data_IF_571720919848
#
_entry.id   IF_571720919848
#
_cell.length_a   1.000
_cell.length_b   1.000
_cell.length_c   1.000
_cell.angle_alpha   90.00
_cell.angle_beta   90.00
_cell.angle_gamma   90.00
#
_symmetry.space_group_name_H-M   'P 1'
#
loop_
_entity.id
_entity.type
_entity.pdbx_description
1 polymer ?
#
# COMPACT_ATOMS: atom_id res chain seq x y z
N UNK A 1 -1.66 22.51 35.51
CA UNK A 1 -2.07 20.98 35.57
C UNK A 1 -2.66 21.21 33.79
N UNK A 2 -1.39 20.76 32.68
CA UNK A 2 -2.77 20.34 31.70
C UNK A 2 -2.98 19.31 31.40
N UNK A 3 -4.30 19.33 31.03
CA UNK A 3 -4.73 18.38 30.61
C UNK A 3 -4.38 16.87 29.92
N UNK A 4 -3.95 16.20 30.41
CA UNK A 4 -3.62 14.84 29.55
C UNK A 4 -4.63 14.70 28.48
N UNK A 5 -3.90 15.03 27.42
CA UNK A 5 -4.52 14.67 25.87
C UNK A 5 -5.10 12.84 26.11
N UNK A 6 -6.05 12.33 26.65
CA UNK A 6 -5.96 10.53 26.81
C UNK A 6 -6.46 10.47 25.38
N UNK A 7 -5.55 9.88 25.10
CA UNK A 7 -4.96 8.64 23.25
C UNK A 7 -6.20 8.10 23.10
N UNK A 8 -7.19 8.21 22.90
CA UNK A 8 -8.45 8.03 22.42
C UNK A 8 -7.90 6.42 21.39
N UNK A 9 -8.34 5.12 22.29
CA UNK A 9 -7.82 3.56 21.79
C UNK A 9 -7.47 3.40 20.21
N UNK A 10 -6.13 3.61 19.89
CA UNK A 10 -5.45 3.96 18.33
C UNK A 10 -6.29 2.57 17.08
N UNK A 11 -7.05 2.44 17.20
CA UNK A 11 -6.98 1.89 15.93
C UNK A 11 -8.53 2.40 14.86
N UNK A 12 -7.67 2.89 13.82
CA UNK A 12 -8.42 3.95 12.72
C UNK A 12 -8.98 5.25 13.22
N UNK A 13 -7.85 6.06 13.18
CA UNK A 13 -7.82 7.76 12.99
C UNK A 13 -7.12 8.16 11.92
N UNK A 14 -6.32 7.14 11.45
CA UNK A 14 -5.24 7.98 10.44
C UNK A 14 -6.27 8.17 8.82
N UNK A 15 -5.80 9.25 8.33
CA UNK A 15 -6.05 9.75 6.90
C UNK A 15 -4.89 9.23 5.67
N UNK A 16 -4.92 8.12 5.19
CA UNK A 16 -3.51 7.62 4.67
C UNK A 16 -3.62 9.03 3.36
N UNK A 17 -2.62 9.47 2.93
CA UNK A 17 -2.42 10.82 1.77
C UNK A 17 -1.37 10.06 0.52
N UNK A 18 -2.08 10.10 -0.66
CA UNK A 18 -1.15 9.92 -1.42
C UNK A 18 -0.70 11.03 -2.53
N UNK A 19 0.53 10.82 -2.87
CA UNK A 19 1.27 12.08 -3.65
C UNK A 19 0.67 11.98 -5.03
N UNK A 20 0.40 13.18 -5.28
CA UNK A 20 -0.18 14.03 -6.21
C UNK A 20 0.67 14.87 -6.93
N UNK A 21 0.71 14.70 -8.47
CA UNK A 21 1.81 15.57 -8.93
C UNK A 21 0.71 16.41 -10.21
N UNK A 22 0.71 17.56 -10.46
CA UNK A 22 -0.29 18.10 -11.64
C UNK A 22 0.61 18.70 -12.99
N UNK A 23 -0.25 18.75 -13.83
CA UNK A 23 0.50 19.26 -14.97
C UNK A 23 1.87 20.54 -14.83
N UNK A 24 1.12 21.29 -13.76
CA UNK A 24 1.82 22.83 -13.90
C UNK A 24 2.56 22.60 -12.76
N UNK A 25 2.98 21.47 -11.97
CA UNK A 25 4.00 21.43 -10.59
C UNK A 25 4.89 20.48 -11.26
N UNK A 26 4.41 20.06 -12.41
CA UNK A 26 5.65 19.22 -13.76
C UNK A 26 6.67 19.70 -14.04
N UNK A 27 6.01 21.45 -14.58
CA UNK A 27 6.36 22.91 -15.31
C UNK A 27 7.28 23.31 -14.02
N UNK A 28 6.48 23.73 -13.07
CA UNK A 28 7.20 25.29 -12.45
C UNK A 28 8.01 24.65 -11.49
N UNK A 29 7.87 23.49 -10.87
CA UNK A 29 8.60 23.05 -9.80
C UNK A 29 9.85 21.92 -10.25
N UNK A 30 9.42 21.35 -11.05
CA UNK A 30 10.63 20.41 -11.73
C UNK A 30 11.29 20.81 -13.66
N UNK A 31 10.92 22.12 -14.00
CA UNK A 31 11.25 22.37 -15.32
C UNK A 31 10.71 21.10 -16.42
N UNK A 32 10.15 20.60 -16.26
CA UNK A 32 9.49 19.49 -17.01
C UNK A 32 9.16 20.10 -18.51
N UNK A 33 9.97 19.60 -19.73
CA UNK A 33 9.95 20.61 -20.55
C UNK A 33 8.19 20.01 -21.32
N UNK A 34 7.69 19.28 -20.84
CA UNK A 34 6.52 19.16 -21.74
C UNK A 34 5.61 18.75 -20.39
N UNK A 35 4.08 19.35 -20.36
CA UNK A 35 3.43 18.62 -19.70
C UNK A 35 2.62 17.32 -19.67
N UNK A 36 2.41 16.56 -18.79
CA UNK A 36 1.62 15.34 -18.98
C UNK A 36 0.69 15.09 -18.22
N UNK A 37 -0.47 13.97 -18.32
CA UNK A 37 -1.82 14.41 -17.42
C UNK A 37 -0.88 14.14 -16.04
N UNK A 38 -2.16 14.83 -14.86
CA UNK A 38 -1.98 14.81 -13.64
C UNK A 38 -1.94 13.20 -13.30
N UNK A 39 -0.51 13.00 -12.42
CA UNK A 39 -0.70 11.88 -11.99
C UNK A 39 -0.40 11.81 -10.21
N UNK A 40 -0.17 10.51 -9.83
CA UNK A 40 -0.09 9.98 -8.68
C UNK A 40 1.47 9.67 -8.90
N UNK A 41 2.48 9.98 -8.16
CA UNK A 41 3.83 9.44 -7.94
C UNK A 41 3.84 7.97 -7.89
N UNK A 42 4.97 7.78 -9.58
CA UNK A 42 5.19 6.21 -9.44
C UNK A 42 5.16 4.96 -8.39
N UNK A 43 5.89 5.58 -7.31
CA UNK A 43 6.42 4.86 -6.43
C UNK A 43 5.74 5.54 -4.99
N UNK A 44 4.70 6.08 -5.33
CA UNK A 44 3.57 6.35 -3.92
C UNK A 44 2.95 5.34 -3.88
N UNK A 45 2.45 4.77 -2.64
CA UNK A 45 2.44 3.28 -1.76
C UNK A 45 0.98 3.23 -2.80
N UNK A 46 0.45 2.15 -2.91
CA UNK A 46 -0.99 2.00 -3.13
C UNK A 46 -1.93 1.04 -2.33
N UNK A 47 -2.96 1.14 -2.49
CA UNK A 47 -4.06 0.15 -1.79
C UNK A 47 -3.67 -1.11 -2.60
N UNK A 48 -5.11 -1.94 -2.68
CA UNK A 48 -5.41 -2.05 -0.75
C UNK A 48 -4.15 -2.55 0.39
N UNK A 49 -4.68 -2.28 1.39
CA UNK A 49 -3.66 -2.90 2.44
C UNK A 49 -3.95 -4.32 2.43
N UNK A 50 -2.92 -5.33 3.21
CA UNK A 50 -2.89 -6.72 3.72
C UNK A 50 -4.15 -6.90 4.25
N UNK A 51 -4.79 -5.87 5.20
CA UNK A 51 -6.27 -6.24 5.85
C UNK A 51 -7.18 -6.16 5.10
N UNK A 52 -7.28 -5.40 4.00
CA UNK A 52 -8.06 -5.24 2.62
C UNK A 52 -8.86 -3.86 2.40
N UNK A 53 -7.91 -2.99 3.45
CA UNK A 53 -9.08 -1.67 3.39
C UNK A 53 -8.67 -1.01 2.22
N UNK A 54 -8.40 0.33 1.74
CA UNK A 54 -8.37 0.91 0.22
C UNK A 54 -6.77 1.59 0.95
N UNK A 55 -6.43 1.89 1.89
CA UNK A 55 -4.73 2.29 2.34
C UNK A 55 -4.98 3.66 2.05
N UNK A 56 -4.98 4.06 1.15
CA UNK A 56 -4.86 5.40 0.22
C UNK A 56 -6.64 5.91 0.54
N UNK A 57 -6.72 7.19 1.55
CA UNK A 57 -8.29 8.21 1.64
C UNK A 57 -8.07 9.13 0.50
N UNK A 58 -7.29 9.88 0.15
CA UNK A 58 -7.22 10.94 -0.69
C UNK A 58 -5.76 10.89 -1.29
N UNK A 59 -5.96 12.11 -2.02
CA UNK A 59 -4.32 12.36 -2.44
C UNK A 59 -4.61 14.06 -2.35
N UNK A 60 -3.17 14.53 -2.16
CA UNK A 60 -2.41 15.63 -2.32
C UNK A 60 -1.41 16.24 -2.84
N UNK A 61 -1.21 17.62 -3.17
CA UNK A 61 0.24 17.64 -3.69
C UNK A 61 1.15 16.99 -2.97
N UNK A 62 2.17 16.54 -3.67
CA UNK A 62 3.09 15.94 -3.35
C UNK A 62 4.58 16.17 -3.95
N UNK A 63 4.67 17.43 -4.93
CA UNK A 63 5.30 18.05 -5.30
C UNK A 63 5.67 19.64 -4.06
N UNK A 64 6.66 19.68 -3.86
CA UNK A 64 6.95 21.00 -3.00
C UNK A 64 8.30 21.50 -3.07
N UNK A 65 8.36 22.98 -3.38
CA UNK A 65 9.69 23.66 -2.84
C UNK A 65 9.60 24.17 -1.31
N UNK A 66 10.08 23.06 -0.37
CA UNK A 66 9.71 23.53 0.79
C UNK A 66 11.04 24.56 1.57
N UNK A 67 10.58 24.79 2.47
CA UNK A 67 11.62 25.34 3.63
C UNK A 67 12.43 24.26 3.99
N UNK A 68 14.18 24.61 4.36
CA UNK A 68 14.79 23.71 4.59
C UNK A 68 15.37 24.31 6.19
N UNK A 69 16.23 23.50 7.19
CA UNK A 69 16.82 24.29 8.50
C UNK A 69 17.92 24.63 7.77
N UNK A 70 18.30 26.01 8.61
CA UNK A 70 19.45 26.99 8.25
C UNK A 70 21.16 26.47 7.80
N UNK A 71 21.44 25.18 8.89
CA UNK A 71 22.41 24.12 8.84
C UNK A 71 22.68 23.91 7.38
N UNK A 72 21.62 23.88 6.20
CA UNK A 72 21.79 23.63 5.60
C UNK A 72 22.50 24.29 4.35
N UNK A 73 22.34 25.11 4.51
CA UNK A 73 23.07 27.03 4.01
C UNK A 73 22.06 27.15 2.51
N UNK A 74 20.48 26.75 2.72
CA UNK A 74 19.63 27.01 1.42
C UNK A 74 18.70 27.30 2.10
N UNK A 75 17.68 28.69 1.63
CA UNK A 75 16.48 28.85 2.40
C UNK A 75 15.13 27.57 2.00
N UNK A 76 15.37 27.59 0.90
CA UNK A 76 14.59 26.29 0.68
C UNK A 76 14.97 25.28 -0.48
N UNK A 77 14.58 24.04 -0.47
CA UNK A 77 14.67 22.60 -1.02
C UNK A 77 13.52 22.12 -1.85
N UNK A 78 13.98 21.80 -3.21
CA UNK A 78 12.95 21.00 -4.02
C UNK A 78 12.84 19.96 -3.37
N UNK A 79 11.40 19.18 -2.53
CA UNK A 79 11.56 17.68 -2.39
C UNK A 79 10.15 16.97 -2.58
N UNK A 80 9.98 15.42 -2.37
CA UNK A 80 8.71 15.16 -2.94
C UNK A 80 8.28 14.03 -2.31
N UNK A 81 6.79 13.52 -2.25
CA UNK A 81 6.87 12.29 -1.98
C UNK A 81 4.97 12.19 -1.13
N UNK A 82 5.11 11.14 -0.15
CA UNK A 82 3.98 11.47 0.58
C UNK A 82 4.23 12.16 1.87
N UNK A 83 5.57 12.35 2.07
CA UNK A 83 5.94 13.15 3.34
C UNK A 83 5.46 14.39 3.17
N UNK A 84 5.63 14.82 1.75
CA UNK A 84 5.02 16.18 1.24
C UNK A 84 3.94 16.63 1.30
N UNK A 85 2.83 15.56 0.83
CA UNK A 85 1.06 15.32 0.62
C UNK A 85 0.68 15.17 1.84
N UNK A 86 1.36 14.77 3.02
CA UNK A 86 0.87 14.99 4.27
C UNK A 86 0.88 16.32 4.93
N UNK A 87 1.48 16.64 5.16
CA UNK A 87 1.95 18.49 5.76
C UNK A 87 0.79 18.72 4.84
N UNK A 88 0.53 19.05 3.33
CA UNK A 88 -0.34 19.79 2.80
C UNK A 88 -1.31 19.29 3.07
N UNK A 89 -2.12 18.24 2.78
CA UNK A 89 -3.35 18.03 3.28
C UNK A 89 -3.34 18.22 4.97
N UNK A 90 -2.46 18.08 5.68
CA UNK A 90 -2.98 18.33 7.33
C UNK A 90 -3.31 19.56 7.38
N UNK A 91 -2.51 20.81 6.54
CA UNK A 91 -2.80 21.79 6.61
C UNK A 91 -4.05 22.14 5.64
N UNK A 92 -4.86 21.99 5.01
CA UNK A 92 -5.96 21.85 3.88
C UNK A 92 -7.27 22.11 5.08
N UNK A 93 -6.84 20.35 6.15
CA UNK A 93 -7.76 20.05 7.31
C UNK A 93 -7.36 21.21 8.44
N UNK A 94 -6.53 21.85 8.65
CA UNK A 94 -6.47 22.97 9.37
C UNK A 94 -7.47 24.06 9.16
N UNK A 95 -7.31 24.22 7.91
CA UNK A 95 -8.35 25.25 7.67
C UNK A 95 -9.59 25.27 7.54
N UNK A 96 -10.05 23.73 7.37
CA UNK A 96 -11.72 23.30 7.73
C UNK A 96 -11.97 23.42 9.10
N UNK A 97 -10.62 23.48 9.98
CA UNK A 97 -11.02 23.46 11.57
C UNK A 97 -11.29 24.41 12.08
N UNK A 98 -10.87 25.60 11.24
CA UNK A 98 -10.47 27.05 11.60
C UNK A 98 -11.87 27.64 11.46
N UNK A 99 -12.39 27.14 10.05
CA UNK A 99 -13.71 27.89 9.64
C UNK A 99 -14.52 27.02 10.75
N UNK A 100 -14.85 25.86 10.70
CA UNK A 100 -15.58 25.43 11.77
C UNK A 100 -15.78 25.55 12.52
N UNK A 101 -14.84 25.50 13.94
CA UNK A 101 -14.62 26.89 14.83
C UNK A 101 -14.89 28.32 14.85
N UNK A 102 -15.16 28.83 13.72
CA UNK A 102 -15.34 30.43 13.97
C UNK A 102 -16.91 30.18 13.90
N UNK A 103 -17.70 29.23 13.04
CA UNK A 103 -18.90 29.36 13.05
C UNK A 103 -19.40 28.82 13.70
N UNK A 104 -18.95 28.32 15.10
CA UNK A 104 -19.46 27.19 16.10
C UNK A 104 -19.99 26.52 15.57
N UNK A 105 -20.11 25.67 14.97
CA UNK A 105 -19.98 23.98 13.78
C UNK A 105 -19.51 23.09 14.63
N UNK A 106 -20.17 21.94 15.37
CA UNK A 106 -19.79 20.96 16.05
C UNK A 106 -18.90 19.92 14.65
N UNK A 107 -18.06 19.38 15.17
CA UNK A 107 -17.41 18.24 14.00
C UNK A 107 -16.73 17.55 14.78
N UNK A 108 -16.11 16.15 14.19
CA UNK A 108 -15.53 14.63 14.58
C UNK A 108 -14.22 14.72 13.76
N UNK A 109 -13.49 14.18 14.40
CA UNK A 109 -12.45 13.06 13.09
C UNK A 109 -12.88 12.36 12.24
N UNK A 110 -13.91 11.28 12.43
CA UNK A 110 -15.04 10.80 11.27
C UNK A 110 -15.80 11.93 10.35
N UNK A 111 -16.80 13.08 11.07
CA UNK A 111 -17.10 13.76 9.83
C UNK A 111 -16.34 14.57 9.03
N UNK A 112 -14.92 15.28 9.37
CA UNK A 112 -14.01 15.20 8.73
C UNK A 112 -13.68 14.58 7.60
N UNK A 113 -13.30 13.41 8.37
CA UNK A 113 -12.72 12.18 7.00
C UNK A 113 -13.69 12.20 6.26
N UNK A 114 -15.05 11.67 6.47
CA UNK A 114 -16.34 11.30 5.36
C UNK A 114 -16.26 12.36 4.66
N UNK A 115 -16.00 14.02 5.02
CA UNK A 115 -16.18 15.16 4.08
C UNK A 115 -15.12 14.95 2.65
N UNK A 116 -13.72 14.70 3.31
CA UNK A 116 -12.59 14.52 2.59
C UNK A 116 -13.20 13.73 1.64
N UNK A 117 -13.40 12.18 1.40
CA UNK A 117 -13.86 10.86 0.68
C UNK A 117 -15.19 11.44 0.08
N UNK A 118 -16.43 12.21 0.37
CA UNK A 118 -17.06 12.13 -0.61
C UNK A 118 -16.48 13.16 -1.27
N UNK A 119 -16.26 14.34 -1.05
CA UNK A 119 -15.75 15.68 -1.65
C UNK A 119 -14.95 15.67 -3.00
N UNK A 120 -13.73 14.69 -2.40
CA UNK A 120 -12.85 14.78 -3.33
C UNK A 120 -12.73 14.41 -4.88
N UNK A 121 -11.90 14.74 -5.48
CA UNK A 121 -12.32 15.00 -7.15
C UNK A 121 -11.70 13.51 -7.58
N UNK A 122 -12.47 12.89 -8.11
CA UNK A 122 -11.63 11.34 -8.81
C UNK A 122 -11.06 12.16 -9.87
N UNK A 123 -10.02 11.19 -10.13
CA UNK A 123 -8.76 11.12 -11.16
C UNK A 123 -9.08 10.50 -11.79
N UNK A 124 -9.66 11.03 -13.56
CA UNK A 124 -9.79 9.15 -14.47
C UNK A 124 -8.52 8.64 -14.69
N UNK A 125 -7.62 9.29 -14.96
CA UNK A 125 -5.98 9.15 -15.52
C UNK A 125 -5.18 8.16 -14.49
N UNK A 126 -5.90 8.31 -13.14
CA UNK A 126 -4.91 7.35 -12.05
C UNK A 126 -5.67 6.00 -11.71
N UNK A 127 -5.11 5.07 -11.24
CA UNK A 127 -5.42 3.71 -10.61
C UNK A 127 -6.34 3.76 -9.88
N UNK A 128 -7.66 3.44 -9.07
CA UNK A 128 -8.35 3.87 -8.19
C UNK A 128 -7.36 3.38 -6.56
N UNK A 129 -6.49 2.61 -6.56
CA UNK A 129 -5.68 1.77 -5.50
C UNK A 129 -4.97 3.22 -5.55
N UNK A 130 -4.19 3.75 -5.81
CA UNK A 130 -2.87 5.22 -5.74
C UNK A 130 -3.81 6.31 -5.36
N UNK A 131 -5.10 6.72 -5.91
CA UNK A 131 -6.12 7.86 -5.63
C UNK A 131 -6.84 7.73 -4.55
N UNK A 132 -7.20 7.09 -4.10
CA UNK A 132 -7.97 6.46 -2.84
C UNK A 132 -9.77 7.46 -3.34
N UNK A 133 -10.63 7.65 -2.53
CA UNK A 133 -11.20 8.64 -2.92
C UNK A 133 -11.23 9.62 -4.28
N UNK A 134 -9.91 10.35 -4.36
CA UNK A 134 -9.31 11.43 -5.09
C UNK A 134 -8.60 12.23 -4.68
N UNK A 135 -8.35 13.60 -5.42
CA UNK A 135 -7.61 15.01 -4.81
C UNK A 135 -8.44 15.61 -4.07
N UNK A 136 -8.00 16.08 -2.69
CA UNK A 136 -8.56 16.69 -1.99
C UNK A 136 -9.42 17.98 -2.36
N UNK A 137 -10.32 18.29 -1.72
CA UNK A 137 -11.03 19.21 -2.25
C UNK A 137 -11.47 20.44 -1.06
N UNK A 138 -11.11 21.74 -0.67
CA UNK A 138 -11.16 21.92 0.64
C UNK A 138 -12.11 22.42 0.40
N UNK A 139 -12.84 23.87 -0.17
CA UNK A 139 -13.92 24.52 0.08
C UNK A 139 -15.31 23.68 -0.26
N UNK A 140 -14.87 22.32 -1.29
CA UNK A 140 -16.20 21.60 -0.99
C UNK A 140 -16.97 20.52 0.01
N UNK A 141 -15.57 20.09 0.43
CA UNK A 141 -15.25 19.67 1.88
C UNK A 141 -15.83 20.59 3.22
N UNK A 142 -15.58 21.67 3.42
CA UNK A 142 -16.10 22.47 4.27
C UNK A 142 -17.99 22.95 4.12
N UNK A 143 -18.26 22.89 2.34
CA UNK A 143 -19.51 23.46 2.27
C UNK A 143 -20.56 22.21 2.55
N UNK A 144 -19.92 20.84 2.91
CA UNK A 144 -20.54 19.42 2.86
C UNK A 144 -20.54 19.72 4.46
N UNK A 145 -19.99 19.83 5.02
CA UNK A 145 -19.70 19.84 7.20
C UNK A 145 -20.59 20.88 7.25
N UNK A 146 -20.57 22.63 6.53
CA UNK A 146 -21.45 23.14 7.32
C UNK A 146 -23.03 22.58 6.37
N UNK A 147 -23.19 22.14 5.96
CA UNK A 147 -24.89 21.16 5.68
C UNK A 147 -25.33 20.14 6.16
N UNK A 148 -24.06 19.79 6.42
CA UNK A 148 -24.79 18.13 7.70
C UNK A 148 -23.91 17.89 9.03
N UNK A 149 -23.37 19.22 9.64
CA UNK A 149 -22.32 19.09 11.01
C UNK A 149 -23.35 18.60 11.90
N UNK A 150 -24.92 18.64 11.84
CA UNK A 150 -26.47 17.82 12.93
C UNK A 150 -26.46 16.49 12.57
N UNK A 151 -26.25 16.24 11.43
CA UNK A 151 -26.83 14.57 11.24
C UNK A 151 -26.22 13.51 12.39
N UNK A 152 -26.89 12.84 12.56
CA UNK A 152 -26.89 11.82 13.49
C UNK A 152 -25.51 10.80 13.31
N UNK A 153 -25.12 10.68 12.23
CA UNK A 153 -23.83 9.69 12.34
C UNK A 153 -22.57 11.16 11.76
N UNK A 154 -22.73 12.07 12.39
CA UNK A 154 -21.35 13.25 12.32
C UNK A 154 -20.43 12.73 13.65
N UNK A 155 -21.05 12.13 14.71
CA UNK A 155 -20.18 12.07 16.22
C UNK A 155 -20.05 10.48 15.46
N UNK A 156 -20.54 9.52 14.75
CA UNK A 156 -20.53 8.41 14.73
C UNK A 156 -19.51 7.88 13.68
N UNK A 157 -18.60 6.37 14.01
CA UNK A 157 -17.93 5.73 13.12
C UNK A 157 -18.21 4.95 13.23
N UNK A 158 -18.24 4.12 11.93
CA UNK A 158 -18.75 2.98 11.45
C UNK A 158 -17.76 1.80 11.05
N UNK A 159 -17.29 0.73 12.47
CA UNK A 159 -16.22 -0.34 12.75
C UNK A 159 -16.67 -1.17 11.16
N UNK A 160 -16.05 -1.57 10.45
CA UNK A 160 -16.23 -2.02 9.54
C UNK A 160 -15.21 -3.28 9.62
N UNK A 161 -15.92 -4.70 9.38
CA UNK A 161 -14.86 -5.70 9.67
C UNK A 161 -15.56 -6.83 8.53
N UNK A 162 -14.68 -7.32 8.39
CA UNK A 162 -15.01 -8.57 7.40
C UNK A 162 -14.12 -10.00 7.98
N UNK A 163 -14.70 -11.00 7.83
CA UNK A 163 -14.47 -12.12 8.30
C UNK A 163 -13.68 -12.92 7.18
N UNK A 164 -12.51 -13.58 7.80
CA UNK A 164 -11.93 -14.23 6.81
C UNK A 164 -10.63 -14.60 7.68
N UNK A 165 -9.84 -15.79 6.99
CA UNK A 165 -8.57 -16.96 7.96
C UNK A 165 -7.92 -16.57 8.42
N UNK A 166 -7.85 -15.00 8.99
CA UNK A 166 -6.51 -14.67 10.60
C UNK A 166 -7.46 -12.92 10.85
N UNK A 167 -8.14 -13.16 11.91
CA UNK A 167 -8.78 -12.02 12.48
C UNK A 167 -8.81 -10.89 12.03
N UNK A 168 -9.80 -10.09 11.79
CA UNK A 168 -10.08 -8.15 11.99
C UNK A 168 -9.68 -7.79 10.71
N UNK A 169 -10.31 -8.59 9.13
CA UNK A 169 -9.79 -7.56 8.42
C UNK A 169 -10.80 -6.77 7.97
N UNK A 170 -10.47 -5.29 8.01
CA UNK A 170 -10.99 -4.23 7.04
C UNK A 170 -11.74 -4.19 5.84
N UNK A 171 -11.70 -5.14 4.92
CA UNK A 171 -12.28 -4.90 3.62
C UNK A 171 -11.87 -6.60 3.04
N UNK A 172 -12.53 -7.08 2.47
CA UNK A 172 -12.43 -8.09 1.46
C UNK A 172 -11.84 -8.44 0.55
N UNK A 173 -10.30 -8.84 0.73
CA UNK A 173 -9.28 -9.16 -0.03
C UNK A 173 -8.90 -10.79 -0.34
N UNK A 174 -9.25 -11.08 -1.90
CA UNK A 174 -8.61 -12.41 -2.22
C UNK A 174 -7.65 -12.13 -2.94
N UNK A 175 -6.64 -13.09 -2.51
CA UNK A 175 -5.14 -12.92 -3.20
C UNK A 175 -4.41 -14.58 -2.83
N UNK A 176 -5.59 -15.23 -2.45
CA UNK A 176 -4.71 -16.39 -2.34
C UNK A 176 -5.33 -17.44 -3.30
N UNK A 177 -4.66 -18.19 -4.13
CA UNK A 177 -4.81 -19.10 -4.94
C UNK A 177 -5.05 -18.79 -6.24
N UNK A 178 -5.98 -19.57 -7.10
CA UNK A 178 -6.40 -18.89 -8.47
C UNK A 178 -7.93 -18.48 -8.47
N UNK A 179 -8.73 -18.19 -7.31
CA UNK A 179 -9.26 -17.55 -7.68
C UNK A 179 -10.91 -17.95 -8.38
N UNK A 180 -10.87 -18.92 -8.59
CA UNK A 180 -11.99 -19.52 -9.66
C UNK A 180 -13.71 -19.72 -9.22
N UNK A 181 -13.48 -20.01 -7.82
CA UNK A 181 -14.70 -20.38 -6.44
C UNK A 181 -15.12 -18.94 -6.19
N UNK A 182 -16.74 -18.88 -6.49
CA UNK A 182 -17.24 -17.32 -5.41
C UNK A 182 -16.81 -17.67 -4.07
N UNK A 183 -16.87 -17.04 -3.08
CA UNK A 183 -16.55 -17.11 -1.61
C UNK A 183 -17.51 -16.38 -1.59
N UNK A 184 -18.22 -16.78 -0.28
CA UNK A 184 -19.02 -15.82 1.04
C UNK A 184 -18.44 -15.31 1.64
N UNK A 185 -18.16 -14.01 2.11
CA UNK A 185 -17.41 -13.12 3.63
C UNK A 185 -18.89 -12.69 4.41
N UNK A 186 -18.74 -12.76 5.99
CA UNK A 186 -19.74 -12.35 6.58
C UNK A 186 -18.26 -10.77 7.05
N UNK A 187 -19.57 -9.57 6.78
CA UNK A 187 -19.24 -8.62 6.86
C UNK A 187 -20.15 -8.04 8.47
N UNK A 188 -19.21 -7.82 9.41
CA UNK A 188 -20.03 -6.78 10.66
C UNK A 188 -19.62 -5.67 10.50
N UNK A 189 -20.24 -4.60 10.69
CA UNK A 189 -20.58 -3.18 11.19
C UNK A 189 -20.92 -3.01 12.36
N UNK A 190 -20.37 -1.86 13.09
CA UNK A 190 -20.22 -1.52 14.77
C UNK A 190 -20.52 -0.31 14.64
N UNK A 191 -21.25 1.17 14.85
CA UNK A 191 -21.42 2.37 15.04
C UNK A 191 -20.55 2.15 16.72
N UNK A 192 -19.72 3.10 16.71
CA UNK A 192 -18.99 3.39 17.86
C UNK A 192 -18.96 5.14 17.58
N UNK A 193 -19.46 5.71 18.88
CA UNK A 193 -19.48 7.09 18.72
C UNK A 193 -18.09 7.70 19.79
N UNK A 194 -17.47 9.17 19.13
CA UNK A 194 -16.58 9.25 19.26
C UNK A 194 -16.47 9.63 20.95
N UNK A 195 -17.32 10.20 21.81
CA UNK A 195 -17.12 10.12 23.44
C UNK A 195 -17.91 8.93 23.41
N UNK A 196 -18.20 7.70 23.84
CA UNK A 196 -19.07 6.78 24.20
C UNK A 196 -19.29 6.66 25.99
N UNK A 197 -18.16 7.24 26.83
CA UNK A 197 -18.74 7.02 27.92
C UNK A 197 -19.08 8.64 28.54
N UNK A 198 -19.12 9.84 28.00
CA UNK A 198 -19.79 10.89 28.25
C UNK A 198 -20.95 11.25 27.49
N UNK A 199 -21.37 10.03 26.16
CA UNK A 199 -22.55 10.60 25.37
C UNK A 199 -24.14 10.40 26.39
N UNK A 200 -25.21 11.24 25.82
CA UNK A 200 -25.89 11.08 26.25
C UNK A 200 -26.96 9.64 26.15
N UNK A 201 -26.85 8.96 27.21
CA UNK A 201 -27.81 7.65 26.97
C UNK A 201 -28.52 7.59 26.07
N UNK A 202 -29.32 8.39 26.03
CA UNK A 202 -30.54 8.79 24.89
C UNK A 202 -30.29 8.63 23.59
N UNK A 203 -29.03 9.08 23.30
CA UNK A 203 -28.71 9.52 21.77
C UNK A 203 -28.40 8.09 20.98
N UNK A 204 -27.54 7.00 22.28
CA UNK A 204 -27.61 6.40 21.82
C UNK A 204 -28.29 4.98 21.85
N UNK A 205 -29.68 5.33 22.48
CA UNK A 205 -30.46 4.65 22.47
C UNK A 205 -31.79 4.50 21.16
N UNK A 206 -31.72 5.91 20.73
CA UNK A 206 -32.23 6.91 19.82
C UNK A 206 -31.53 6.58 18.42
N UNK A 207 -30.31 5.64 18.48
CA UNK A 207 -29.62 5.59 17.06
C UNK A 207 -30.14 4.63 16.66
N UNK A 208 -30.68 4.72 15.13
CA UNK A 208 -31.46 3.87 14.96
C UNK A 208 -31.28 4.31 12.74
N UNK A 209 -30.80 3.68 12.10
CA UNK A 209 -30.18 4.15 10.91
C UNK A 209 -30.69 3.66 9.76
N UNK A 210 -32.12 3.91 8.46
CA UNK A 210 -31.82 3.13 7.32
C UNK A 210 -31.51 2.71 6.71
N UNK A 211 -30.02 2.09 6.07
CA UNK A 211 -29.41 2.18 4.80
C UNK A 211 -29.58 1.50 3.99
N UNK A 212 -29.57 2.29 2.74
CA UNK A 212 -29.52 1.50 1.41
C UNK A 212 -28.02 1.29 0.69
N UNK A 213 -27.74 -0.06 0.63
CA UNK A 213 -26.49 -0.61 -0.06
C UNK A 213 -26.34 -0.38 -1.27
N UNK A 214 -25.40 -0.11 -2.10
CA UNK A 214 -25.07 -0.12 -3.75
C UNK A 214 -23.67 -0.72 -3.75
N UNK A 215 -23.11 -0.90 -4.95
CA UNK A 215 -21.98 -1.83 -5.33
C UNK A 215 -21.62 -1.29 -6.70
N UNK A 216 -20.20 -0.83 -6.92
CA UNK A 216 -19.44 -0.13 -7.65
C UNK A 216 -19.51 -1.34 -9.05
N UNK A 217 -19.61 -2.71 -8.94
CA UNK A 217 -19.66 -3.58 -9.94
C UNK A 217 -20.47 -4.92 -9.37
N UNK A 218 -20.71 -5.77 -11.03
CA UNK A 218 -21.93 -6.37 -11.09
C UNK A 218 -21.21 -7.98 -10.07
N UNK A 219 -20.04 -8.42 -10.22
CA UNK A 219 -19.52 -9.75 -9.77
C UNK A 219 -19.71 -9.93 -8.58
N UNK A 220 -20.35 -8.59 -7.30
CA UNK A 220 -20.36 -8.80 -6.20
C UNK A 220 -21.94 -8.71 -5.68
N UNK A 221 -22.72 -9.72 -5.03
CA UNK A 221 -24.00 -10.02 -4.76
C UNK A 221 -23.59 -9.28 -3.15
N UNK A 222 -24.74 -8.71 -2.60
CA UNK A 222 -25.07 -8.02 -1.26
C UNK A 222 -26.31 -7.68 -0.84
N UNK A 223 -26.82 -7.49 0.11
CA UNK A 223 -28.60 -7.00 0.50
C UNK A 223 -28.29 -5.80 0.09
N UNK A 224 -29.42 -5.20 -0.46
CA UNK A 224 -29.84 -3.94 -0.58
C UNK A 224 -30.10 -3.11 0.33
N UNK A 225 -30.70 -3.44 1.58
CA UNK A 225 -30.89 -2.88 2.80
C UNK A 225 -30.37 -3.23 3.84
N UNK A 226 -29.94 -2.30 4.92
CA UNK A 226 -29.48 -2.53 6.17
C UNK A 226 -30.14 -1.00 7.18
N UNK A 227 -30.93 -2.02 7.97
CA UNK A 227 -31.18 -1.31 9.25
C UNK A 227 -30.08 -1.20 10.39
N UNK A 228 -29.40 -0.04 10.71
CA UNK A 228 -28.19 0.07 11.45
C UNK A 228 -28.78 0.69 12.96
N UNK A 229 -28.60 -0.20 14.09
CA UNK A 229 -28.34 0.79 15.34
C UNK A 229 -27.50 0.09 16.39
N UNK A 230 -27.46 0.78 17.87
CA UNK A 230 -26.26 1.12 18.25
C UNK A 230 -25.79 0.07 18.75
N UNK A 231 -25.79 -1.45 17.89
CA UNK A 231 -25.47 -3.03 18.12
C UNK A 231 -24.60 -3.18 16.59
N UNK A 232 -23.67 -3.97 17.08
CA UNK A 232 -22.87 -4.42 15.50
C UNK A 232 -23.78 -5.48 14.83
N UNK A 233 -23.81 -5.23 13.77
CA UNK A 233 -24.50 -5.97 12.80
C UNK A 233 -23.71 -6.90 11.31
N UNK A 234 -24.22 -7.80 11.20
CA UNK A 234 -23.83 -8.65 10.25
C UNK A 234 -24.73 -8.85 9.32
N UNK A 235 -23.88 -8.60 8.25
CA UNK A 235 -24.92 -9.10 7.11
C UNK A 235 -23.61 -10.35 5.31
N UNK A 236 -24.08 -10.96 4.68
CA UNK A 236 -22.84 -11.86 4.03
C UNK A 236 -23.02 -11.03 2.87
N UNK A 237 -21.80 -11.56 1.95
CA UNK A 237 -21.31 -11.03 0.87
C UNK A 237 -20.86 -11.41 -0.11
N UNK A 238 -21.46 -12.40 -1.22
CA UNK A 238 -20.75 -13.20 -1.90
C UNK A 238 -19.99 -12.71 -3.38
N UNK A 239 -18.54 -12.44 -3.45
CA UNK A 239 -17.72 -12.55 -4.10
C UNK A 239 -17.71 -13.59 -5.61
N UNK A 240 -18.15 -13.47 -7.04
CA UNK A 240 -18.02 -14.48 -7.84
C UNK A 240 -16.49 -14.17 -9.11
N UNK A 241 -15.60 -14.59 -8.80
CA UNK A 241 -14.66 -14.07 -9.44
C UNK A 241 -14.47 -15.16 -10.33
N UNK A 242 -15.15 -16.05 -11.09
CA UNK A 242 -15.43 -16.94 -12.06
C UNK A 242 -14.90 -16.26 -13.76
N UNK A 243 -15.71 -14.96 -13.91
CA UNK A 243 -15.71 -14.46 -14.53
C UNK A 243 -15.13 -12.99 -15.12
N UNK A 244 -14.23 -12.95 -13.98
CA UNK A 244 -12.85 -12.03 -13.93
C UNK A 244 -11.93 -12.53 -15.02
N UNK A 245 -11.21 -11.48 -15.73
CA UNK A 245 -9.68 -11.70 -16.50
C UNK A 245 -8.65 -11.98 -14.96
N UNK A 246 -7.22 -12.47 -16.02
CA UNK A 246 -6.71 -12.11 -15.25
C UNK A 246 -5.90 -10.81 -14.39
N UNK A 247 -5.53 -9.93 -13.82
CA UNK A 247 -5.34 -8.98 -13.12
C UNK A 247 -6.44 -8.48 -11.51
N UNK A 248 -5.65 -6.72 -11.24
CA UNK A 248 -6.64 -7.01 -9.52
C UNK A 248 -8.09 -6.30 -10.33
N UNK A 249 -8.55 -6.92 -9.76
CA UNK A 249 -10.58 -6.25 -10.24
C UNK A 249 -10.93 -5.71 -7.95
N UNK A 250 -11.31 -4.24 -8.47
CA UNK A 250 -11.53 -3.66 -7.32
C UNK A 250 -14.00 -3.42 -7.57
N UNK A 251 -13.78 -3.79 -6.62
CA UNK A 251 -15.53 -3.10 -6.37
C UNK A 251 -15.29 -2.58 -4.66
N UNK A 252 -16.54 -1.59 -4.86
CA UNK A 252 -16.68 -0.94 -3.32
C UNK A 252 -18.33 -0.96 -2.92
N UNK A 253 -18.52 -1.63 -2.09
CA UNK A 253 -19.60 -1.25 -1.40
C UNK A 253 -20.48 -0.07 -0.66
N UNK A 254 -20.98 0.63 -0.69
CA UNK A 254 -21.35 1.93 -0.35
C UNK A 254 -22.72 1.46 0.70
N UNK A 255 -22.65 2.19 1.26
CA UNK A 255 -23.85 2.23 2.28
C UNK A 255 -24.07 4.05 1.88
N UNK A 256 -25.14 4.15 2.08
CA UNK A 256 -26.17 5.32 2.01
C UNK A 256 -27.42 5.49 3.23
N UNK A 257 -27.53 6.22 3.46
CA UNK A 257 -28.48 6.44 4.30
C UNK A 257 -29.61 6.77 3.87
N UNK A 258 -31.00 6.17 3.42
CA UNK A 258 -31.67 6.09 2.84
C UNK A 258 -33.15 7.29 2.93
N UNK A 259 -33.14 8.51 4.03
CA UNK A 259 -33.69 9.32 4.33
C UNK A 259 -32.74 10.49 3.50
N UNK A 260 -31.33 10.10 3.20
CA UNK A 260 -30.94 11.41 2.70
C UNK A 260 -29.59 10.96 2.00
N UNK A 261 -29.63 10.38 0.65
CA UNK A 261 -28.91 9.86 0.00
C UNK A 261 -27.83 10.69 -0.29
N UNK A 262 -28.39 12.01 -1.03
CA UNK A 262 -27.59 13.18 -1.37
C UNK A 262 -26.30 13.77 -0.40
N UNK A 263 -26.09 13.09 0.88
CA UNK A 263 -24.80 13.27 1.85
C UNK A 263 -23.82 12.82 1.84
N UNK A 264 -24.19 11.03 0.42
CA UNK A 264 -23.37 10.69 0.07
C UNK A 264 -23.16 9.24 0.78
N UNK A 265 -21.75 8.54 0.93
CA UNK A 265 -21.44 7.23 1.88
C UNK A 265 -21.77 7.37 3.29
N UNK A 266 -21.99 6.64 4.04
CA UNK A 266 -22.10 6.83 5.56
C UNK A 266 -20.93 6.04 6.09
N UNK A 267 -20.66 5.17 5.50
CA UNK A 267 -19.59 3.78 5.52
C UNK A 267 -19.51 3.30 3.80
N UNK A 268 -18.31 2.52 3.72
CA UNK A 268 -17.72 1.34 2.22
C UNK A 268 -17.07 0.27 2.85
N UNK A 269 -16.99 -0.56 1.70
CA UNK A 269 -16.67 -2.29 2.57
C UNK A 269 -15.95 -2.06 1.46
N UNK A 270 -14.90 -1.88 1.30
CA UNK A 270 -13.53 -2.17 -0.39
C UNK A 270 -13.87 -3.97 -0.53
N UNK A 271 -13.83 -4.30 -1.58
CA UNK A 271 -13.87 -5.78 -2.04
C UNK A 271 -12.78 -5.82 -3.08
N UNK A 272 -11.79 -6.29 -3.17
CA UNK A 272 -10.06 -6.69 -4.18
C UNK A 272 -10.30 -8.45 -4.27
N UNK A 273 -10.02 -8.28 -5.31
CA UNK A 273 -9.82 -9.78 -6.31
C UNK A 273 -8.36 -9.76 -7.03
N UNK A 274 -7.39 -10.41 -6.50
CA UNK A 274 -6.68 -10.66 -7.30
C UNK A 274 -6.27 -12.14 -7.97
N UNK A 275 -6.74 -12.12 -9.77
CA UNK A 275 -6.84 -13.08 -10.07
C UNK A 275 -5.40 -13.71 -11.08
N UNK A 276 -4.48 -14.44 -10.68
CA UNK A 276 -3.44 -14.34 -11.58
C UNK A 276 -3.49 -15.47 -12.38
N UNK A 277 -2.20 -15.19 -13.46
CA UNK A 277 -2.39 -16.08 -14.38
C UNK A 277 -1.55 -16.81 -14.37
N UNK A 278 -1.96 -18.27 -14.33
CA UNK A 278 -1.68 -19.66 -13.92
C UNK A 278 -1.29 -20.46 -15.03
N UNK A 279 0.45 -20.58 -14.65
CA UNK A 279 1.72 -21.07 -16.06
C UNK A 279 0.92 -22.49 -16.23
N UNK A 280 0.89 -23.46 -17.52
CA UNK A 280 0.27 -24.51 -18.07
C UNK A 280 1.51 -25.37 -17.43
N UNK A 281 1.03 -26.74 -16.86
CA UNK A 281 1.89 -27.81 -16.51
C UNK A 281 2.73 -28.68 -17.65
N UNK A 282 3.02 -27.99 -18.43
CA UNK A 282 3.86 -28.52 -19.51
C UNK A 282 5.17 -29.44 -19.37
N UNK A 283 5.65 -30.56 -18.88
CA UNK A 283 6.93 -30.54 -18.76
C UNK A 283 8.07 -30.03 -19.67
N UNK A 284 7.23 -29.93 -21.33
CA UNK A 284 8.33 -29.84 -22.06
C UNK A 284 8.60 -28.19 -22.77
N UNK A 285 7.46 -27.03 -21.79
CA UNK A 285 7.89 -25.98 -21.90
C UNK A 285 8.53 -24.76 -20.82
N UNK A 286 9.01 -24.37 -21.31
CA UNK A 286 10.03 -23.39 -20.22
C UNK A 286 8.73 -22.58 -19.15
N UNK A 287 8.58 -22.77 -18.06
CA UNK A 287 7.57 -21.75 -17.03
C UNK A 287 7.70 -20.53 -17.42
N UNK A 288 6.93 -19.96 -18.22
CA UNK A 288 7.66 -18.75 -18.40
C UNK A 288 6.21 -17.97 -19.22
N UNK A 289 5.97 -16.51 -18.70
CA UNK A 289 4.84 -15.81 -19.24
C UNK A 289 5.77 -14.46 -20.17
N UNK A 290 5.45 -13.74 -21.20
CA UNK A 290 5.69 -12.73 -21.86
C UNK A 290 4.76 -12.18 -22.36
N UNK A 291 5.21 -10.80 -22.55
CA UNK A 291 4.50 -9.57 -22.70
C UNK A 291 4.90 -9.16 -23.99
N UNK A 292 4.84 -9.09 -25.23
CA UNK A 292 5.27 -8.33 -26.50
C UNK A 292 5.08 -7.18 -26.52
N UNK A 293 5.41 -5.89 -27.08
CA UNK A 293 4.91 -4.76 -27.56
C UNK A 293 4.14 -4.39 -27.36
N UNK A 294 4.64 -3.99 -25.81
CA UNK A 294 3.73 -2.98 -24.62
C UNK A 294 4.16 -1.76 -24.80
N UNK A 295 3.22 -0.70 -24.76
CA UNK A 295 3.17 0.48 -25.59
C UNK A 295 3.72 1.78 -23.92
N UNK A 296 4.50 2.01 -23.30
CA UNK A 296 4.71 2.79 -22.31
C UNK A 296 4.87 4.54 -22.23
N UNK A 297 3.71 5.22 -22.40
CA UNK A 297 3.50 6.31 -22.34
C UNK A 297 4.38 6.84 -20.57
N UNK A 298 4.35 8.36 -21.03
CA UNK A 298 4.61 9.22 -19.87
C UNK A 298 3.76 8.58 -18.34
N UNK A 299 4.23 8.36 -17.14
CA UNK A 299 3.77 7.70 -15.60
C UNK A 299 2.82 6.70 -16.46
N UNK A 300 3.05 6.07 -17.30
CA UNK A 300 2.31 4.53 -17.56
C UNK A 300 2.94 3.53 -16.46
N UNK A 301 2.34 2.88 -15.38
CA UNK A 301 2.47 1.59 -14.85
C UNK A 301 1.31 0.76 -15.25
N UNK A 302 2.41 -0.65 -15.03
CA UNK A 302 1.52 -2.10 -15.48
C UNK A 302 1.53 -3.11 -14.55
N UNK A 303 0.49 -3.71 -13.97
CA UNK A 303 0.54 -4.53 -12.61
C UNK A 303 0.32 -5.81 -13.34
N UNK A 304 1.03 -7.05 -13.16
CA UNK A 304 0.72 -8.39 -13.52
C UNK A 304 0.83 -9.19 -12.42
N UNK A 305 -0.53 -9.81 -12.48
CA UNK A 305 0.07 -11.00 -11.20
C UNK A 305 -0.67 -12.56 -11.58
N UNK A 306 1.18 -13.12 -10.99
CA UNK A 306 1.40 -14.73 -12.14
C UNK A 306 1.21 -15.57 -10.73
N UNK A 307 0.76 -16.77 -10.32
CA UNK A 307 0.77 -17.42 -9.37
C UNK A 307 1.67 -18.79 -10.17
N UNK A 308 3.06 -18.56 -8.84
CA UNK A 308 3.82 -19.22 -8.92
C UNK A 308 4.14 -20.31 -8.87
N UNK A 309 5.01 -21.04 -9.81
CA UNK A 309 4.76 -22.60 -10.09
C UNK A 309 5.60 -23.03 -8.50
N UNK A 310 4.85 -24.53 -8.13
CA UNK A 310 5.22 -24.93 -6.34
C UNK A 310 6.45 -25.02 -6.26
N UNK A 311 7.25 -25.19 -7.49
CA UNK A 311 8.76 -25.70 -7.42
C UNK A 311 9.47 -25.07 -7.52
N UNK A 312 9.10 -23.49 -7.99
CA UNK A 312 9.80 -22.17 -7.92
C UNK A 312 10.85 -22.08 -6.95
N UNK A 313 11.96 -21.48 -6.93
CA UNK A 313 12.77 -20.56 -5.66
C UNK A 313 13.08 -18.86 -6.55
N UNK A 314 13.31 -19.17 -7.87
CA UNK A 314 14.06 -18.50 -8.57
C UNK A 314 12.94 -17.87 -9.91
N UNK A 315 12.73 -16.36 -10.07
CA UNK A 315 12.34 -15.75 -10.87
C UNK A 315 12.94 -15.25 -11.85
N UNK A 316 13.36 -14.98 -12.76
CA UNK A 316 14.47 -14.07 -13.95
C UNK A 316 13.15 -12.93 -14.65
N UNK A 317 13.40 -11.63 -14.65
CA UNK A 317 12.60 -10.78 -15.40
C UNK A 317 13.84 -10.67 -16.15
N UNK A 318 12.89 -10.15 -17.74
CA UNK A 318 13.85 -10.02 -18.50
C UNK A 318 13.49 -8.87 -19.23
N UNK A 319 13.72 -7.92 -19.54
CA UNK A 319 13.02 -6.42 -20.34
C UNK A 319 14.08 -5.90 -21.34
N UNK A 320 13.31 -5.58 -22.73
CA UNK A 320 14.20 -5.07 -23.74
C UNK A 320 13.35 -3.82 -24.58
N UNK A 321 13.92 -3.30 -24.69
CA UNK A 321 13.39 -2.18 -25.41
C UNK A 321 13.41 -3.06 -27.29
N UNK A 322 11.86 -2.59 -27.95
CA UNK A 322 11.62 -2.68 -29.07
C UNK A 322 12.07 -1.57 -29.83
N UNK A 323 12.29 -0.45 -29.57
CA UNK A 323 12.80 0.83 -30.02
C UNK A 323 14.42 1.21 -30.21
N UNK A 324 14.65 1.43 -31.60
CA UNK A 324 16.07 1.31 -31.62
C UNK A 324 16.96 2.35 -31.05
N UNK A 325 16.02 3.44 -31.12
CA UNK A 325 16.49 4.74 -30.90
C UNK A 325 16.39 5.38 -29.40
N UNK A 326 15.16 4.70 -28.81
CA UNK A 326 14.48 5.07 -27.50
C UNK A 326 15.24 4.18 -26.43
N UNK A 327 15.39 5.52 -25.34
CA UNK A 327 15.83 4.56 -23.97
C UNK A 327 14.73 5.29 -22.96
N UNK A 328 14.55 4.37 -21.80
CA UNK A 328 13.83 4.67 -20.64
C UNK A 328 14.10 4.22 -19.79
N UNK A 329 13.87 5.06 -18.47
CA UNK A 329 14.33 4.70 -17.05
C UNK A 329 12.87 4.31 -16.46
N UNK A 330 13.31 2.77 -15.93
CA UNK A 330 12.02 1.88 -15.15
C UNK A 330 12.25 1.75 -14.06
N UNK A 331 11.07 1.77 -13.27
CA UNK A 331 11.11 1.41 -11.50
C UNK A 331 10.45 -0.02 -11.98
N UNK A 332 11.40 -1.40 -11.65
CA UNK A 332 11.23 -2.77 -11.44
C UNK A 332 10.39 -3.03 -9.52
N UNK A 333 9.03 -3.17 -9.88
CA UNK A 333 8.86 -3.68 -8.01
C UNK A 333 8.12 -4.80 -8.11
N UNK A 334 8.89 -5.74 -7.81
CA UNK A 334 8.32 -6.89 -7.97
C UNK A 334 8.04 -7.42 -5.88
N UNK A 335 7.03 -8.00 -5.86
CA UNK A 335 6.35 -8.41 -4.48
C UNK A 335 5.35 -9.33 -4.64
N UNK A 336 5.88 -10.41 -3.12
CA UNK A 336 5.16 -11.62 -2.54
C UNK A 336 4.31 -11.37 -0.94
N UNK A 337 3.55 -11.74 -0.90
CA UNK A 337 3.10 -11.59 0.36
C UNK A 337 2.75 -12.97 0.72
N UNK A 338 3.97 -13.05 1.84
CA UNK A 338 3.88 -14.62 2.50
C UNK A 338 2.92 -14.89 3.60
N UNK A 339 2.28 -15.68 3.83
CA UNK A 339 1.24 -16.12 5.39
C UNK A 339 2.52 -15.59 6.73
N UNK A 340 1.77 -15.21 7.62
CA UNK A 340 2.17 -15.05 8.80
C UNK A 340 3.50 -13.77 8.62
N UNK A 341 4.29 -13.35 7.79
CA UNK A 341 4.95 -12.30 7.39
C UNK A 341 4.78 -11.05 7.84
N UNK A 342 4.85 -10.23 7.93
CA UNK A 342 4.39 -8.70 8.15
C UNK A 342 5.25 -8.11 7.14
N UNK A 343 6.06 -8.11 6.68
CA UNK A 343 6.83 -7.25 5.36
C UNK A 343 6.63 -8.27 4.23
N UNK A 344 6.45 -7.62 2.90
CA UNK A 344 6.35 -8.48 1.97
C UNK A 344 7.88 -9.10 1.51
N UNK A 345 8.12 -9.98 0.52
CA UNK A 345 9.22 -10.28 0.11
C UNK A 345 9.21 -9.64 -1.50
N UNK A 346 9.92 -8.57 -1.75
CA UNK A 346 10.27 -7.42 -2.35
C UNK A 346 11.36 -7.19 -2.99
N UNK A 347 11.41 -6.77 -4.78
CA UNK A 347 12.77 -6.41 -5.51
C UNK A 347 11.88 -5.35 -5.75
N UNK A 348 13.09 -4.25 -5.60
CA UNK A 348 12.74 -2.61 -5.89
C UNK A 348 14.11 -2.31 -6.63
N UNK A 349 14.11 -2.19 -8.13
CA UNK A 349 15.13 -2.03 -9.28
C UNK A 349 15.00 -0.94 -10.14
N UNK A 350 15.54 0.18 -9.51
CA UNK A 350 15.73 1.16 -11.18
C UNK A 350 16.56 0.95 -12.11
N UNK A 351 15.96 0.71 -13.22
CA UNK A 351 17.01 0.31 -14.55
C UNK A 351 16.78 1.28 -15.99
N UNK A 352 17.36 1.61 -16.31
CA UNK A 352 17.52 2.10 -18.01
C UNK A 352 17.38 1.21 -18.54
N UNK A 353 16.47 0.99 -19.90
CA UNK A 353 16.59 -0.03 -20.95
C UNK A 353 16.30 0.50 -22.46
N UNK A 354 16.67 -0.08 -23.09
CA UNK A 354 17.48 0.62 -24.24
C UNK A 354 17.47 -0.89 -25.38
N UNK A 355 17.66 -0.56 -27.02
CA UNK A 355 17.55 -1.89 -27.79
C UNK A 355 18.76 -2.58 -27.73
N UNK A 356 19.92 -1.97 -27.28
CA UNK A 356 21.17 -2.88 -27.14
C UNK A 356 21.29 -3.48 -26.18
N UNK A 357 20.94 -3.76 -25.41
CA UNK A 357 20.90 -5.11 -24.26
C UNK A 357 19.72 -5.03 -23.50
N UNK A 358 19.40 -6.65 -22.99
CA UNK A 358 18.70 -6.74 -22.37
C UNK A 358 18.63 -6.62 -20.65
N UNK A 359 17.87 -6.13 -19.93
CA UNK A 359 17.70 -5.83 -18.96
C UNK A 359 17.56 -7.64 -17.79
N UNK A 360 18.15 -7.83 -17.49
CA UNK A 360 17.90 -9.17 -16.98
C UNK A 360 18.22 -9.11 -15.34
N UNK A 361 16.98 -9.27 -14.52
CA UNK A 361 16.69 -9.09 -13.34
C UNK A 361 16.64 -10.69 -12.52
N UNK A 362 17.14 -11.20 -12.18
CA UNK A 362 16.90 -12.13 -11.38
C UNK A 362 16.45 -12.21 -9.71
N UNK A 363 15.51 -13.30 -9.11
CA UNK A 363 14.93 -12.70 -7.55
C UNK A 363 14.28 -13.87 -7.31
N UNK A 364 14.80 -14.01 -6.11
CA UNK A 364 13.79 -15.36 -5.37
C UNK A 364 12.33 -15.13 -5.09
N UNK A 365 11.70 -15.87 -5.16
CA UNK A 365 10.26 -16.58 -5.11
C UNK A 365 9.57 -17.32 -4.14
N UNK A 366 8.54 -17.82 -3.65
CA UNK A 366 8.14 -18.51 -3.09
C UNK A 366 6.86 -19.24 -4.17
N UNK A 367 7.21 -20.55 -4.23
CA UNK A 367 5.62 -20.96 -5.16
C UNK A 367 4.86 -21.21 -4.26
N UNK A 368 3.76 -21.49 -4.89
CA UNK A 368 1.32 -21.73 -4.74
C UNK A 368 1.26 -19.76 -3.75
N UNK A 369 2.02 -18.63 -4.09
CA UNK A 369 1.80 -17.39 -3.79
C UNK A 369 1.75 -16.71 -5.13
N UNK A 370 1.12 -15.68 -4.80
CA UNK A 370 0.73 -14.88 -5.75
C UNK A 370 2.18 -13.53 -6.19
N UNK A 371 2.71 -13.84 -7.10
CA UNK A 371 3.69 -13.01 -7.60
C UNK A 371 3.20 -11.64 -8.28
N UNK A 372 3.04 -10.59 -7.51
CA UNK A 372 3.00 -9.26 -8.49
C UNK A 372 4.20 -8.45 -9.46
N UNK A 373 4.54 -8.37 -9.69
CA UNK A 373 5.39 -7.50 -11.25
C UNK A 373 4.67 -6.28 -11.76
N UNK A 374 5.32 -5.61 -11.24
CA UNK A 374 4.85 -3.84 -11.36
C UNK A 374 6.32 -3.30 -12.05
N UNK A 375 5.73 -3.05 -13.38
CA UNK A 375 6.56 -1.83 -14.47
C UNK A 375 6.03 -0.77 -14.45
N UNK A 376 6.75 0.45 -14.05
CA UNK A 376 6.48 1.80 -14.21
C UNK A 376 7.36 2.04 -14.75
N UNK A 377 7.19 2.56 -15.81
CA UNK A 377 8.11 4.33 -16.27
C UNK A 377 8.16 5.11 -15.13
N UNK A 378 9.53 6.10 -15.48
CA UNK A 378 9.86 7.06 -14.47
C UNK A 378 8.79 8.23 -14.53
N UNK A 379 8.21 8.50 -13.99
CA UNK A 379 7.79 9.68 -13.98
C UNK A 379 8.05 11.04 -14.64
N UNK A 380 9.52 11.57 -14.35
CA UNK A 380 9.95 12.53 -15.53
C UNK A 380 10.54 11.80 -16.37
N UNK A 381 10.74 10.83 -16.61
CA UNK A 381 11.17 10.01 -18.39
C UNK A 381 9.96 10.39 -19.13
N UNK A 382 10.35 11.38 -20.35
CA UNK A 382 9.78 11.90 -21.25
C UNK A 382 9.36 11.11 -22.59
N UNK A 383 8.68 11.07 -23.25
CA UNK A 383 8.57 10.20 -24.59
C UNK A 383 7.50 8.98 -24.48
N UNK A 384 7.68 8.53 -26.14
CA UNK A 384 7.08 6.87 -25.29
C UNK A 384 7.81 5.82 -25.65
N UNK A 385 7.73 5.02 -25.58
CA UNK A 385 8.83 3.66 -25.50
C UNK A 385 7.96 2.45 -25.46
N UNK A 386 8.26 1.18 -26.91
CA UNK A 386 7.78 0.08 -26.48
C UNK A 386 8.60 -0.72 -26.00
N UNK A 387 8.41 -1.90 -25.32
CA UNK A 387 9.22 -2.62 -24.37
C UNK A 387 8.73 -4.29 -24.92
N UNK A 388 9.24 -5.15 -24.89
CA UNK A 388 8.83 -6.83 -24.31
C UNK A 388 9.69 -6.81 -23.15
N UNK A 389 8.57 -7.90 -22.33
CA UNK A 389 9.41 -8.64 -21.21
C UNK A 389 8.86 -9.61 -21.30
N UNK A 390 9.67 -10.49 -20.43
CA UNK A 390 9.35 -12.11 -19.61
C UNK A 390 9.99 -12.20 -17.96
N UNK A 391 8.44 -12.84 -17.89
CA UNK A 391 9.13 -13.82 -16.59
C UNK A 391 9.46 -15.25 -16.29
N UNK A 392 10.54 -15.44 -16.05
CA UNK A 392 10.67 -16.77 -16.03
C UNK A 392 11.15 -17.55 -14.40
N UNK A 393 10.58 -18.87 -14.65
CA UNK A 393 10.28 -19.45 -13.31
C UNK A 393 11.32 -20.98 -13.60
N UNK A 394 12.17 -20.61 -12.26
CA UNK A 394 13.44 -21.29 -12.39
C UNK A 394 13.34 -22.02 -10.27
N UNK A 395 13.92 -22.89 -10.10
CA UNK A 395 13.67 -23.90 -8.80
C UNK A 395 14.19 -24.88 -8.63
N UNK A 396 15.22 -25.16 -7.53
CA UNK A 396 15.39 -26.81 -7.06
C UNK A 396 15.69 -26.37 -5.72
N UNK A 397 14.85 -27.15 -4.62
CA UNK A 397 14.84 -27.16 -3.60
C UNK A 397 15.20 -28.48 -2.75
N UNK A 398 15.73 -27.85 -1.77
CA UNK A 398 16.36 -28.93 -0.86
C UNK A 398 15.20 -29.33 0.35
N UNK A 399 14.87 -30.77 0.30
CA UNK A 399 13.91 -31.60 1.27
C UNK A 399 14.04 -30.88 2.80
N UNK A 400 15.14 -30.21 3.34
CA UNK A 400 14.76 -28.90 4.23
C UNK A 400 14.33 -28.18 4.33
N UNK A 401 13.84 -27.47 3.53
CA UNK A 401 13.19 -25.89 3.25
C UNK A 401 14.51 -24.81 3.23
N UNK A 402 13.67 -24.13 3.44
CA UNK A 402 14.44 -22.57 3.30
C UNK A 402 15.89 -22.61 3.90
N UNK A 403 15.37 -23.15 5.08
CA UNK A 403 17.35 -23.27 6.21
C UNK A 403 17.52 -24.97 6.67
N UNK A 404 18.81 -25.16 6.17
CA UNK A 404 19.65 -26.25 6.58
C UNK A 404 20.42 -25.79 7.64
N UNK A 405 19.87 -26.93 8.67
CA UNK A 405 20.69 -26.70 10.56
C UNK A 405 21.24 -27.65 10.22
N UNK A 406 22.90 -27.80 10.37
CA UNK A 406 24.04 -28.79 10.63
C UNK A 406 24.75 -28.46 12.12
N UNK A 407 24.73 -29.87 12.47
CA UNK A 407 25.15 -29.66 14.24
C UNK A 407 26.98 -30.63 13.57
N UNK A 408 27.64 -29.82 14.38
CA UNK A 408 29.21 -30.48 14.25
C UNK A 408 29.24 -31.79 14.65
N UNK A 409 28.21 -32.26 15.57
CA UNK A 409 27.89 -33.51 16.42
C UNK A 409 27.38 -34.48 15.11
N UNK A 410 26.81 -34.28 14.54
CA UNK A 410 25.95 -34.95 13.77
C UNK A 410 26.22 -35.89 12.66
N UNK A 411 27.67 -35.81 12.19
CA UNK A 411 28.33 -36.37 11.40
C UNK A 411 27.80 -36.01 9.85
N UNK A 412 28.16 -36.90 8.99
CA UNK A 412 27.45 -36.86 6.98
C UNK A 412 25.97 -36.50 7.39
N UNK A 413 26.08 -35.20 6.70
CA UNK A 413 24.58 -34.91 6.55
C UNK A 413 24.37 -35.34 4.70
N UNK A 414 23.37 -35.78 4.88
CA UNK A 414 22.60 -36.05 3.20
C UNK A 414 21.82 -34.79 3.24
N UNK A 415 21.53 -34.30 1.64
CA UNK A 415 20.78 -33.16 1.29
C UNK A 415 19.98 -33.99 0.09
N UNK A 416 18.59 -34.15 0.35
CA UNK A 416 17.77 -34.32 -0.89
C UNK A 416 17.08 -33.10 -1.61
N UNK A 417 17.68 -33.07 -3.29
CA UNK A 417 16.92 -32.12 -3.96
C UNK A 417 15.79 -32.46 -4.38
N UNK A 418 14.71 -31.58 -4.55
CA UNK A 418 13.74 -31.65 -5.59
C UNK A 418 14.01 -31.49 -6.87
N UNK A 419 13.34 -31.90 -7.53
CA UNK A 419 13.24 -31.99 -8.78
C UNK A 419 12.47 -30.54 -8.98
N UNK A 420 13.07 -29.39 -9.94
CA UNK A 420 12.70 -27.60 -10.30
C UNK A 420 11.37 -28.03 -11.65
N UNK A 421 10.77 -27.03 -11.32
CA UNK A 421 9.93 -26.64 -12.92
C UNK A 421 9.93 -27.29 -14.22
N UNK A 422 11.74 -27.44 -14.40
CA UNK A 422 12.30 -27.35 -15.66
C UNK A 422 13.95 -28.03 -15.47
N UNK A 423 14.59 -29.08 -16.17
CA UNK A 423 15.72 -29.42 -16.37
C UNK A 423 16.59 -27.65 -15.45
N UNK A 424 17.92 -28.02 -14.46
CA UNK A 424 18.42 -27.50 -14.26
C UNK A 424 20.00 -27.70 -13.97
N UNK A 425 21.04 -27.16 -14.43
CA UNK A 425 22.40 -27.78 -14.05
C UNK A 425 22.41 -27.24 -12.35
N UNK A 426 22.86 -27.43 -11.71
CA UNK A 426 22.70 -27.97 -10.28
C UNK A 426 24.29 -27.41 -9.45
N UNK A 427 24.94 -26.73 -9.27
CA UNK A 427 25.93 -26.51 -8.64
C UNK A 427 26.12 -25.75 -7.27
N UNK A 428 26.59 -26.51 -5.85
CA UNK A 428 26.69 -26.10 -4.56
C UNK A 428 27.67 -25.00 -4.57
N UNK A 429 27.45 -24.14 -3.91
CA UNK A 429 28.32 -23.31 -3.11
C UNK A 429 27.77 -23.13 -1.81
N UNK A 430 28.84 -23.10 -0.46
CA UNK A 430 28.69 -22.41 0.53
C UNK A 430 29.77 -21.12 0.32
N UNK A 431 28.73 -20.34 1.02
CA UNK A 431 29.34 -18.66 1.31
C UNK A 431 30.46 -18.57 2.43
N UNK A 432 30.77 -17.59 2.55
CA UNK A 432 31.03 -16.44 3.81
C UNK A 432 30.46 -17.24 5.28
N UNK A 433 31.64 -17.37 5.55
CA UNK A 433 31.06 -17.99 7.05
C UNK A 433 31.21 -16.46 8.23
N UNK A 434 30.02 -17.10 8.69
CA UNK A 434 30.20 -15.18 10.11
C UNK A 434 30.17 -16.08 10.98
N UNK A 435 30.57 -15.48 11.96
CA UNK A 435 30.84 -16.20 13.59
C UNK A 435 29.74 -15.49 14.17
N UNK A 436 28.59 -16.33 14.92
CA UNK A 436 28.09 -15.50 16.26
C UNK A 436 28.05 -16.18 17.06
N UNK A 437 28.29 -15.03 18.56
CA UNK A 437 28.68 -15.65 19.53
C UNK A 437 27.52 -14.88 20.38
N UNK A 438 26.68 -15.80 21.18
CA UNK A 438 25.98 -15.37 21.97
C UNK A 438 26.29 -14.74 23.06
N UNK A 439 26.24 -13.57 23.27
CA UNK A 439 27.06 -12.37 24.53
C UNK A 439 26.00 -13.03 25.73
N UNK A 440 26.47 -13.50 26.78
CA UNK A 440 25.19 -13.33 27.59
C UNK A 440 25.48 -12.50 28.58
N UNK A 441 24.26 -11.79 28.93
CA UNK A 441 23.80 -10.24 29.44
C UNK A 441 24.77 -10.52 30.68
N UNK A 442 25.72 -10.27 31.93
CA UNK A 442 26.05 -9.79 32.81
C UNK A 442 25.12 -9.55 33.49
N UNK A 443 24.73 -10.52 35.01
CA UNK A 443 23.99 -9.63 36.07
C UNK A 443 24.41 -8.55 36.56
N UNK A 444 23.52 -7.41 36.05
CA UNK A 444 23.67 -6.23 36.68
C UNK A 444 23.26 -6.57 38.26
N UNK A 445 24.73 -6.84 39.04
CA UNK A 445 24.75 -6.20 40.53
C UNK A 445 24.45 -4.62 40.99
N UNK A 446 22.96 -4.22 40.87
CA UNK A 446 22.98 -2.89 41.45
C UNK A 446 23.50 -2.66 42.83
N UNK A 447 25.16 -2.33 42.68
CA UNK A 447 25.99 -1.52 43.55
C UNK A 447 26.66 -0.96 42.68
N UNK A 448 26.48 0.51 42.28
CA UNK A 448 27.02 1.90 41.76
C UNK A 448 26.69 3.37 42.51
N UNK A 449 26.69 3.29 43.60
CA UNK A 449 26.95 4.82 44.52
C UNK A 449 26.77 5.43 43.38
N UNK A 450 25.43 6.50 44.05
CA UNK A 450 25.03 7.18 42.41
C UNK A 450 24.90 8.78 43.26
N UNK A 451 26.08 8.83 44.42
CA UNK A 451 25.88 9.77 45.05
C UNK A 451 27.05 11.32 44.46
N UNK A 452 27.91 10.52 43.74
CA UNK A 452 28.94 11.69 42.66
C UNK A 452 29.03 11.91 41.57
N UNK A 453 27.69 12.02 41.02
CA UNK A 453 27.70 12.52 39.46
C UNK A 453 26.61 13.59 39.65
N UNK A 454 27.47 14.19 40.00
CA UNK A 454 26.98 15.75 40.06
C UNK A 454 28.45 16.77 40.24
N UNK A 455 29.16 17.08 38.95
CA UNK A 455 29.52 18.04 38.17
C UNK A 455 30.53 17.97 37.17
N UNK A 456 30.20 18.33 35.98
CA UNK A 456 30.43 19.04 35.15
C UNK A 456 29.62 19.22 33.72
N UNK A 457 30.09 20.08 32.97
CA UNK A 457 29.27 20.32 31.50
C UNK A 457 30.92 20.28 30.27
N UNK A 458 31.21 19.37 30.62
CA UNK A 458 32.25 18.76 29.21
C UNK A 458 31.53 18.60 27.61
N UNK A 459 31.27 19.71 26.72
CA UNK A 459 30.94 19.43 25.10
C UNK A 459 31.71 18.06 24.83
N UNK A 460 31.06 17.18 24.36
CA UNK A 460 31.41 16.10 23.23
C UNK A 460 30.24 15.69 22.65
N UNK A 461 30.56 15.57 20.96
CA UNK A 461 29.49 15.40 20.04
C UNK A 461 29.30 13.97 20.38
N UNK A 462 27.70 14.33 20.08
CA UNK A 462 27.14 13.42 19.52
C UNK A 462 26.56 12.99 18.26
N UNK A 463 27.37 12.36 17.36
CA UNK A 463 27.26 11.90 15.93
C UNK A 463 26.41 11.08 15.95
N UNK A 464 25.25 11.57 15.23
CA UNK A 464 24.04 10.79 14.59
C UNK A 464 24.33 10.10 13.17
N UNK A 465 24.36 8.71 13.37
CA UNK A 465 24.37 7.90 12.42
C UNK A 465 23.16 7.89 11.41
N UNK A 466 23.40 9.16 10.61
CA UNK A 466 22.63 9.14 9.40
C UNK A 466 22.71 8.35 8.41
N UNK A 467 21.86 7.35 7.97
CA UNK A 467 22.07 5.87 7.11
C UNK A 467 21.85 6.50 5.79
N UNK A 468 23.10 7.03 5.02
CA UNK A 468 23.17 7.46 4.21
C UNK A 468 23.10 6.60 2.75
N UNK A 469 22.05 6.91 1.64
CA UNK A 469 21.73 6.60 0.36
C UNK A 469 22.92 6.21 -0.34
N UNK A 470 23.78 4.79 -0.51
CA UNK A 470 24.59 4.22 -1.47
C UNK A 470 24.13 5.16 -2.82
N UNK A 471 24.71 6.30 -3.43
CA UNK A 471 24.92 5.91 -4.96
C UNK A 471 26.34 6.07 -5.35
N UNK A 472 26.48 4.72 -6.14
CA UNK A 472 27.61 4.08 -6.88
C UNK A 472 27.90 5.15 -7.81
N UNK A 473 29.01 5.50 -7.82
CA UNK A 473 29.79 5.87 -9.27
C UNK A 473 30.42 4.97 -9.85
N UNK A 474 30.68 4.93 -11.13
CA UNK A 474 31.21 4.01 -12.16
C UNK A 474 32.58 3.80 -11.56
N UNK A 475 33.16 3.15 -12.55
CA UNK A 475 34.97 3.17 -12.37
C UNK A 475 35.52 3.58 -13.75
N UNK A 476 36.27 4.37 -13.53
CA UNK A 476 37.45 4.57 -14.48
C UNK A 476 38.85 4.15 -14.46
N UNK A 477 39.19 3.68 -15.04
CA UNK A 477 40.62 2.57 -14.88
C UNK A 477 40.39 1.49 -15.40
#
# INVERSE_FOLDING_TARGET
>A
MEPEAKVLGVHFLYAGIGAYVSPEMMEAEYALRERMPSTVYTWSSRGPTRDGAKGVCVVAPGAAITSVPVFTQRKTQHMNGTSMSAPHATGCVALIISALQQQGLSYSPYSIRRALEITAQYIPSVEPYAQGFGLLQVEKALEWLEKYHAELESKVRFHVTCAGSSSKNKGIHLRVGDQQVPKEVNVSVEPVFADSDNIDPEIKYNFQMSLSLTCSVPWVQFPNHLELMNISRQFNVKVDPSSLTPGVHNGTIFAFDSNKPEKGHVFSVEVTVVKPIVLGSNPSSKPAVSWDQVDFKANTTKHHFVLVPKEATIAVLKIRSNSLEAQGKFILHCTQHKPKLYMAVEVHKVCTVNAQSEVVVPFHVYGDSILEITIAKFWTNLGDINISYDVSFRGCRPDTGDILSLYQHEGVHRLELNGGVQIEEISLFFGSVLGVHRLRVPKFEPDIDTSNILASPEEDSFQEFSNGEHLDSAPSG
#
